data_IF_544094768535
#
_entry.id   IF_544094768535
#
_cell.length_a   1.000
_cell.length_b   1.000
_cell.length_c   1.000
_cell.angle_alpha   90.00
_cell.angle_beta   90.00
_cell.angle_gamma   90.00
#
_symmetry.space_group_name_H-M   'P 1'
#
loop_
_entity.id
_entity.type
_entity.pdbx_description
1 polymer ?
#
# COMPACT_ATOMS: atom_id res chain seq x y z
N UNK A 1 10.59 -19.27 27.43
CA UNK A 1 8.74 -19.33 28.03
C UNK A 1 8.16 -17.78 27.11
N UNK A 2 7.60 -18.34 25.90
CA UNK A 2 7.70 -17.35 25.45
C UNK A 2 5.82 -16.93 25.95
N UNK A 3 5.67 -15.51 26.48
CA UNK A 3 4.11 -15.52 26.88
C UNK A 3 3.67 -14.72 25.43
N UNK A 4 2.25 -15.82 25.59
CA UNK A 4 1.61 -15.53 24.47
C UNK A 4 0.61 -13.95 25.15
N UNK A 5 0.37 -12.91 24.92
CA UNK A 5 -0.04 -12.20 25.22
C UNK A 5 -1.61 -12.15 24.60
N UNK A 6 -2.72 -12.67 25.04
CA UNK A 6 -3.65 -12.60 24.62
C UNK A 6 -4.51 -11.27 24.77
N UNK A 7 -5.13 -10.96 23.22
CA UNK A 7 -5.30 -9.91 23.26
C UNK A 7 -6.64 -10.11 23.64
N UNK A 8 -7.50 -9.38 24.53
CA UNK A 8 -8.38 -9.31 24.72
C UNK A 8 -9.39 -8.66 24.34
N UNK A 9 -10.98 -9.54 23.98
CA UNK A 9 -11.72 -9.13 22.94
C UNK A 9 -12.55 -7.94 23.61
N UNK A 10 -12.61 -6.59 23.39
CA UNK A 10 -13.09 -6.07 24.04
C UNK A 10 -14.35 -5.68 22.68
N UNK A 11 -15.61 -6.56 24.11
CA UNK A 11 -16.61 -6.47 23.66
C UNK A 11 -17.31 -5.21 23.42
N UNK A 12 -17.69 -4.98 22.47
CA UNK A 12 -17.99 -3.82 21.64
C UNK A 12 -18.89 -3.08 22.39
N UNK A 13 -19.43 -2.25 23.07
CA UNK A 13 -20.80 -1.19 22.78
C UNK A 13 -21.42 -1.09 21.67
N UNK A 14 -22.50 -1.02 21.48
CA UNK A 14 -23.05 -1.32 20.70
C UNK A 14 -23.03 0.30 19.22
N UNK A 15 -21.48 0.72 19.36
CA UNK A 15 -21.27 1.90 18.56
C UNK A 15 -21.19 1.11 16.95
N UNK A 16 -21.71 1.36 15.80
CA UNK A 16 -21.55 1.42 14.74
C UNK A 16 -20.38 2.31 13.85
N UNK A 17 -19.75 1.24 13.23
CA UNK A 17 -18.42 2.00 12.83
C UNK A 17 -18.37 2.21 11.59
N UNK A 18 -18.20 3.23 10.69
CA UNK A 18 -18.32 3.63 9.32
C UNK A 18 -16.82 3.62 8.41
N UNK A 19 -16.77 2.58 7.60
CA UNK A 19 -15.16 2.51 7.04
C UNK A 19 -15.17 3.08 5.73
N UNK A 20 -14.46 4.16 5.46
CA UNK A 20 -14.27 4.57 4.27
C UNK A 20 -13.00 3.35 3.76
N UNK A 21 -13.64 3.11 2.21
CA UNK A 21 -12.34 2.02 1.81
C UNK A 21 -12.50 2.99 -0.14
N UNK A 22 -10.88 3.67 -0.10
CA UNK A 22 -10.75 4.21 -1.66
C UNK A 22 -10.20 3.29 -2.10
N UNK A 23 -10.48 2.24 -3.28
CA UNK A 23 -9.77 1.18 -4.16
C UNK A 23 -9.34 2.20 -5.26
N UNK A 24 -7.47 2.73 -5.78
CA UNK A 24 -7.83 2.70 -6.99
C UNK A 24 -8.23 2.64 -8.14
N UNK A 25 -8.41 1.21 -8.37
CA UNK A 25 -8.70 0.47 -9.48
C UNK A 25 -9.23 -0.76 -9.59
N UNK A 26 -10.09 -1.20 -10.06
CA UNK A 26 -10.36 -2.49 -10.58
C UNK A 26 -9.67 -3.62 -10.79
N UNK A 27 -8.94 -4.55 -9.81
CA UNK A 27 -8.38 -5.68 -10.22
C UNK A 27 -8.07 -6.37 -9.47
N UNK A 28 -8.21 -7.65 -9.86
CA UNK A 28 -7.71 -9.28 -8.84
C UNK A 28 -7.43 -9.35 -7.12
N UNK A 29 -6.06 -8.14 -7.44
CA UNK A 29 -5.60 -8.25 -6.18
C UNK A 29 -5.43 -7.76 -5.21
N UNK A 30 -6.03 -6.50 -5.68
CA UNK A 30 -6.74 -5.30 -4.83
C UNK A 30 -8.15 -5.30 -4.33
N UNK A 31 -9.20 -6.15 -5.22
CA UNK A 31 -10.19 -6.37 -4.71
C UNK A 31 -10.62 -7.61 -3.82
N UNK A 32 -8.97 -8.70 -3.70
CA UNK A 32 -9.25 -9.85 -2.78
C UNK A 32 -8.54 -9.05 -1.55
N UNK A 33 -7.67 -7.75 -1.38
CA UNK A 33 -7.16 -7.32 -0.20
C UNK A 33 -8.72 -6.30 0.09
N UNK A 34 -8.91 -5.98 -0.51
CA UNK A 34 -10.82 -4.96 -0.08
C UNK A 34 -11.63 -6.22 0.29
N UNK A 35 -11.84 -7.24 -0.03
CA UNK A 35 -13.03 -8.57 0.43
C UNK A 35 -11.96 -9.15 1.60
N UNK A 36 -10.57 -9.15 1.67
CA UNK A 36 -9.87 -9.68 3.08
C UNK A 36 -10.67 -8.74 4.74
N UNK A 37 -10.17 -7.74 4.24
CA UNK A 37 -10.06 -6.97 5.18
C UNK A 37 -11.38 -6.07 5.51
N UNK A 38 -12.64 -6.47 4.79
CA UNK A 38 -14.14 -6.48 4.81
C UNK A 38 -14.49 -7.48 5.39
N UNK A 39 -14.09 -8.96 5.05
CA UNK A 39 -14.28 -10.10 5.81
C UNK A 39 -13.84 -10.37 7.22
N UNK A 40 -12.76 -9.65 7.64
CA UNK A 40 -12.04 -9.49 9.52
C UNK A 40 -12.72 -8.67 9.37
N UNK A 41 -13.10 -7.56 8.89
CA UNK A 41 -13.87 -6.53 10.32
C UNK A 41 -14.98 -7.01 10.57
N UNK A 42 -15.98 -7.78 9.41
CA UNK A 42 -17.43 -8.25 9.58
C UNK A 42 -17.33 -9.71 10.46
N UNK A 43 -16.13 -9.97 10.45
CA UNK A 43 -15.74 -11.30 11.40
C UNK A 43 -15.87 -10.97 13.01
N UNK A 44 -15.05 -9.25 13.00
CA UNK A 44 -15.21 -9.40 14.50
C UNK A 44 -16.05 -8.31 14.90
N UNK A 45 -17.22 -7.38 13.94
CA UNK A 45 -17.40 -6.53 14.13
C UNK A 45 -19.02 -6.99 13.98
N UNK A 46 -19.60 -7.68 12.78
CA UNK A 46 -21.02 -8.26 12.70
C UNK A 46 -21.70 -7.15 12.00
N UNK A 47 -22.49 -6.70 12.48
CA UNK A 47 -23.71 -5.69 11.97
C UNK A 47 -23.19 -4.38 12.97
N UNK A 48 -22.04 -4.26 13.51
CA UNK A 48 -21.64 -3.18 13.87
C UNK A 48 -20.79 -2.48 13.15
N UNK A 49 -20.42 -3.02 11.70
CA UNK A 49 -19.45 -2.21 10.60
C UNK A 49 -20.38 -1.84 9.48
N UNK A 50 -20.04 -0.90 8.62
CA UNK A 50 -20.32 -0.62 7.93
C UNK A 50 -19.34 -0.11 6.70
N UNK A 51 -19.29 0.13 4.93
CA UNK A 51 -18.10 -0.18 4.49
C UNK A 51 -19.34 0.80 3.67
N UNK A 52 -18.16 2.28 3.14
CA UNK A 52 -18.38 3.04 2.23
C UNK A 52 -17.27 2.68 0.77
N UNK A 53 -17.62 1.82 0.14
CA UNK A 53 -16.59 1.35 -0.97
C UNK A 53 -16.71 2.10 -2.21
N UNK A 54 -15.80 2.96 -2.39
CA UNK A 54 -15.46 3.97 -3.88
C UNK A 54 -14.41 3.71 -5.05
N UNK A 55 -14.60 3.45 -5.66
CA UNK A 55 -13.28 3.30 -6.84
C UNK A 55 -12.85 4.21 -7.59
N UNK A 56 -11.50 4.60 -7.66
CA UNK A 56 -10.95 5.84 -8.20
C UNK A 56 -10.89 5.71 -9.89
N UNK A 57 -10.79 4.23 -10.40
CA UNK A 57 -10.89 3.84 -11.87
C UNK A 57 -9.64 4.77 -12.71
N UNK A 58 -8.58 4.19 -11.69
CA UNK A 58 -6.93 4.54 -11.92
C UNK A 58 -6.80 5.90 -12.13
N UNK A 59 -7.45 6.82 -11.37
CA UNK A 59 -7.44 7.95 -11.55
C UNK A 59 -6.68 8.60 -9.72
N UNK A 60 -5.81 9.84 -9.74
CA UNK A 60 -5.54 9.99 -8.55
C UNK A 60 -6.03 11.38 -7.84
N UNK A 61 -6.96 11.72 -8.99
CA UNK A 61 -7.40 13.37 -9.01
C UNK A 61 -9.05 13.07 -8.13
N UNK A 62 -9.37 11.45 -8.58
CA UNK A 62 -10.92 10.40 -8.20
C UNK A 62 -10.16 10.60 -6.68
N UNK A 63 -9.43 9.64 -6.33
CA UNK A 63 -8.56 9.42 -4.87
C UNK A 63 -8.74 10.81 -4.07
N UNK A 64 -8.41 11.45 -4.26
CA UNK A 64 -8.91 12.50 -3.68
C UNK A 64 -9.98 13.55 -3.25
N UNK A 65 -10.74 13.14 -4.35
CA UNK A 65 -12.06 13.44 -4.17
C UNK A 65 -12.92 12.53 -3.49
N UNK A 66 -12.92 11.11 -3.27
CA UNK A 66 -13.11 10.13 -2.07
C UNK A 66 -12.25 10.17 -0.76
N UNK A 67 -11.26 10.40 -0.79
CA UNK A 67 -10.69 10.93 0.43
C UNK A 67 -11.05 12.04 0.93
N UNK A 68 -11.48 13.09 0.46
CA UNK A 68 -12.05 14.48 0.80
C UNK A 68 -13.59 14.09 1.23
N UNK A 69 -14.34 13.44 0.54
CA UNK A 69 -15.76 12.72 0.97
C UNK A 69 -16.00 12.06 1.79
N UNK A 70 -15.06 10.96 2.55
CA UNK A 70 -14.64 10.42 3.80
C UNK A 70 -14.89 10.91 4.70
N UNK A 71 -13.53 12.27 5.02
CA UNK A 71 -13.24 13.00 5.73
C UNK A 71 -14.86 13.87 6.22
N UNK A 72 -15.56 14.35 4.89
CA UNK A 72 -16.87 15.12 5.14
C UNK A 72 -17.88 14.52 5.80
N UNK A 73 -18.04 13.30 5.47
CA UNK A 73 -18.88 12.52 6.13
C UNK A 73 -18.66 11.82 7.37
N UNK A 74 -17.29 11.80 8.17
CA UNK A 74 -16.53 11.59 9.15
C UNK A 74 -16.97 9.99 9.48
N UNK A 75 -16.39 9.48 8.21
CA UNK A 75 -15.61 7.71 8.77
C UNK A 75 -15.39 7.82 9.61
N UNK A 76 -14.63 6.57 10.70
CA UNK A 76 -14.40 6.52 11.83
C UNK A 76 -12.99 5.94 11.36
N UNK A 77 -12.60 5.53 10.35
CA UNK A 77 -11.61 4.90 9.56
C UNK A 77 -11.02 5.01 7.82
N UNK A 78 -10.23 5.40 7.34
CA UNK A 78 -9.94 4.98 6.05
C UNK A 78 -8.80 3.75 5.77
N UNK A 79 -9.65 3.09 5.10
CA UNK A 79 -9.13 2.15 4.16
C UNK A 79 -8.06 2.43 2.59
N UNK A 80 -7.03 2.58 2.50
CA UNK A 80 -6.75 2.81 1.21
C UNK A 80 -6.00 1.58 0.72
N UNK A 81 -6.13 1.14 -0.60
CA UNK A 81 -5.81 0.04 -1.51
C UNK A 81 -5.20 1.11 -2.68
N UNK A 82 -3.96 1.27 -2.95
CA UNK A 82 -2.74 1.32 -3.36
C UNK A 82 -2.42 2.69 -3.44
N UNK A 83 -1.24 2.81 -3.28
CA UNK A 83 -0.29 3.91 -3.45
C UNK A 83 -0.99 5.77 -3.08
N UNK A 84 -1.49 5.75 -4.91
CA UNK A 84 -2.25 6.41 -4.75
C UNK A 84 -3.37 7.38 -3.73
N UNK A 85 -4.49 5.80 -3.39
CA UNK A 85 -4.81 5.98 -2.76
C UNK A 85 -4.71 6.75 -0.89
N UNK A 86 -3.77 6.09 -1.02
CA UNK A 86 -2.82 6.33 0.49
C UNK A 86 -2.33 7.91 0.39
N UNK A 87 -1.76 8.07 -0.73
CA UNK A 87 -1.38 9.59 -0.90
C UNK A 87 -2.69 10.82 -0.54
N UNK A 88 -3.54 10.18 -1.05
CA UNK A 88 -4.88 10.80 -1.20
C UNK A 88 -5.68 11.37 0.60
N UNK A 89 -5.59 9.65 1.07
CA UNK A 89 -5.83 9.95 2.28
C UNK A 89 -5.01 10.95 3.33
N UNK A 90 -3.68 10.83 3.08
CA UNK A 90 -2.67 11.80 4.02
C UNK A 90 -2.80 12.95 3.49
N UNK A 91 -2.96 13.39 2.40
CA UNK A 91 -3.61 15.19 2.13
C UNK A 91 -4.69 15.25 2.73
N UNK A 92 -5.77 14.53 2.61
CA UNK A 92 -6.85 14.88 3.34
C UNK A 92 -7.44 15.05 5.17
N UNK A 93 -7.03 13.60 5.33
CA UNK A 93 -6.81 13.68 7.06
C UNK A 93 -5.15 13.43 7.76
N UNK A 94 -5.35 14.16 9.06
CA UNK A 94 -4.36 13.56 9.98
C UNK A 94 -5.12 13.63 11.05
N UNK A 95 -6.11 13.18 11.16
CA UNK A 95 -6.81 12.88 12.57
C UNK A 95 -7.89 11.42 12.25
N UNK A 96 -8.48 11.01 11.22
CA UNK A 96 -8.69 9.84 11.48
C UNK A 96 -7.80 8.87 10.57
N UNK A 97 -8.05 7.81 11.30
CA UNK A 97 -6.97 6.59 11.01
C UNK A 97 -7.05 5.87 9.59
N UNK A 98 -5.83 5.96 9.13
CA UNK A 98 -5.62 5.90 8.19
C UNK A 98 -4.80 4.27 7.79
N UNK A 99 -5.05 3.43 6.84
CA UNK A 99 -4.84 1.72 7.01
C UNK A 99 -4.65 1.47 5.58
N UNK A 100 -3.38 1.54 5.00
CA UNK A 100 -2.96 1.28 3.77
C UNK A 100 -2.66 -0.13 3.34
N UNK A 101 -2.83 -0.75 2.24
CA UNK A 101 -2.32 -1.94 1.63
C UNK A 101 -2.35 -1.56 0.16
N UNK A 102 -1.76 -2.86 -0.18
CA UNK A 102 -1.24 -2.87 -1.75
C UNK A 102 -0.26 -1.90 -1.85
N UNK A 103 0.69 -1.25 -0.75
CA UNK A 103 1.61 -0.16 -1.06
C UNK A 103 2.91 -0.88 -0.99
N UNK A 104 3.97 -0.81 -1.95
CA UNK A 104 4.74 -1.20 -1.70
C UNK A 104 5.90 -0.49 -1.00
N UNK A 105 6.44 0.45 -0.94
CA UNK A 105 7.10 1.40 0.37
C UNK A 105 6.78 2.58 0.58
N UNK A 106 6.22 2.54 1.71
CA UNK A 106 5.66 3.69 2.79
C UNK A 106 6.55 5.12 2.75
N UNK A 107 8.03 4.98 3.01
CA UNK A 107 8.57 5.84 2.74
C UNK A 107 9.14 6.70 2.00
N UNK A 108 8.92 6.02 0.62
CA UNK A 108 8.78 6.46 -0.59
C UNK A 108 7.24 7.37 -0.84
N UNK A 109 6.51 6.37 -0.31
CA UNK A 109 5.12 6.61 -0.87
C UNK A 109 4.60 7.71 -0.29
N UNK A 110 4.69 8.54 1.10
CA UNK A 110 4.28 9.37 1.89
C UNK A 110 5.64 10.31 1.92
N UNK A 111 6.93 10.30 0.95
CA UNK A 111 7.72 11.46 0.85
C UNK A 111 8.29 11.26 2.58
N UNK A 112 8.41 10.00 3.16
CA UNK A 112 9.20 10.06 4.76
C UNK A 112 10.68 10.50 4.58
N UNK A 113 11.43 10.76 4.90
CA UNK A 113 12.58 11.15 5.59
C UNK A 113 13.09 10.00 6.47
N UNK A 114 14.27 9.31 6.33
CA UNK A 114 14.94 8.92 6.85
C UNK A 114 13.84 7.72 7.78
N UNK A 115 12.64 6.93 6.65
CA UNK A 115 12.16 5.92 7.13
C UNK A 115 12.52 4.76 7.89
N UNK A 116 12.38 4.27 8.31
CA UNK A 116 12.77 3.00 9.75
C UNK A 116 11.18 2.01 9.64
N UNK A 117 10.60 1.60 8.76
CA UNK A 117 9.71 0.64 8.79
C UNK A 117 8.03 1.32 9.53
N UNK A 118 8.25 2.54 10.11
CA UNK A 118 7.33 3.09 10.34
C UNK A 118 6.34 4.48 10.29
N UNK A 119 5.39 4.70 10.05
CA UNK A 119 4.72 5.55 9.45
C UNK A 119 4.63 6.65 10.46
N UNK A 120 4.18 6.31 11.72
CA UNK A 120 3.87 7.25 12.41
C UNK A 120 2.31 8.09 12.54
N UNK A 121 1.75 9.10 13.44
CA UNK A 121 0.71 9.56 12.77
C UNK A 121 -0.52 8.68 12.95
N UNK A 122 -1.67 8.86 12.12
CA UNK A 122 -2.76 8.64 11.80
C UNK A 122 -2.01 7.51 10.89
N UNK A 123 -1.48 7.10 10.31
CA UNK A 123 -1.46 6.26 9.49
C UNK A 123 -0.20 5.08 9.34
N UNK A 124 -1.23 3.79 9.23
CA UNK A 124 -0.43 2.83 9.38
C UNK A 124 -0.80 1.66 8.50
N UNK A 125 -0.69 0.56 8.20
CA UNK A 125 -1.02 -0.87 7.02
C UNK A 125 0.66 -1.50 6.65
N UNK A 126 -0.30 -2.63 5.64
CA UNK A 126 1.11 -3.23 5.06
C UNK A 126 1.53 -2.95 3.87
N UNK A 127 3.04 -3.73 4.05
CA UNK A 127 3.41 -3.27 2.63
C UNK A 127 3.90 -4.61 1.87
N UNK A 128 3.45 -4.23 0.39
CA UNK A 128 3.62 -5.48 -0.52
C UNK A 128 5.56 -5.41 -1.07
N UNK A 129 6.24 -5.16 -0.58
CA UNK A 129 7.84 -4.92 -1.36
C UNK A 129 7.98 -6.29 -1.04
N UNK A 130 8.38 -6.46 -2.42
CA UNK A 130 9.03 -7.32 -3.21
C UNK A 130 10.48 -7.29 -2.81
N UNK A 131 11.27 -8.77 -2.55
CA UNK A 131 12.63 -8.52 -2.21
C UNK A 131 13.60 -8.60 -3.52
N UNK A 132 13.73 -7.35 -3.54
CA UNK A 132 14.33 -6.58 -4.92
C UNK A 132 15.77 -7.37 -5.15
N UNK A 133 16.59 -7.31 -4.22
CA UNK A 133 18.00 -7.83 -4.33
C UNK A 133 17.59 -9.59 -4.78
N UNK A 134 17.18 -10.44 -4.40
CA UNK A 134 16.35 -11.63 -4.60
C UNK A 134 15.78 -12.03 -6.53
N UNK A 135 15.72 -10.09 -6.94
CA UNK A 135 14.77 -10.73 -7.91
C UNK A 135 16.26 -10.43 -9.44
N UNK A 136 16.96 -9.83 -8.64
CA UNK A 136 18.18 -9.16 -9.18
C UNK A 136 19.17 -10.30 -9.43
N UNK A 137 19.51 -11.77 -7.93
CA UNK A 137 19.93 -12.78 -8.05
C UNK A 137 19.02 -13.76 -9.36
N UNK A 138 18.08 -13.83 -9.09
CA UNK A 138 17.12 -14.76 -9.89
C UNK A 138 17.41 -14.24 -11.53
N UNK A 139 17.87 -12.99 -11.78
CA UNK A 139 18.28 -13.00 -13.18
C UNK A 139 19.16 -13.25 -13.40
N UNK A 140 20.23 -13.03 -13.13
CA UNK A 140 21.76 -13.61 -13.03
C UNK A 140 21.67 -15.17 -12.92
N UNK A 141 21.51 -15.54 -11.92
CA UNK A 141 20.96 -17.39 -12.12
C UNK A 141 20.37 -17.42 -13.30
N UNK A 142 19.04 -17.24 -13.79
CA UNK A 142 18.56 -17.70 -15.13
C UNK A 142 19.23 -17.58 -16.35
N UNK A 143 19.99 -15.97 -16.20
CA UNK A 143 20.93 -15.73 -17.32
C UNK A 143 22.02 -15.18 -17.19
N UNK A 144 22.97 -16.26 -16.53
CA UNK A 144 24.43 -16.18 -16.23
C UNK A 144 25.24 -15.55 -17.46
N UNK A 145 25.08 -15.30 -19.05
CA UNK A 145 25.71 -15.00 -19.76
C UNK A 145 25.20 -13.18 -20.21
N UNK A 146 23.91 -12.82 -19.26
CA UNK A 146 23.54 -11.56 -19.44
C UNK A 146 24.41 -10.71 -19.26
N UNK A 147 24.90 -9.53 -20.13
CA UNK A 147 26.05 -8.49 -19.62
C UNK A 147 25.29 -7.32 -19.87
N UNK A 148 23.64 -6.95 -20.23
CA UNK A 148 23.21 -6.15 -20.62
C UNK A 148 21.33 -6.34 -19.84
N UNK A 149 21.00 -5.30 -19.19
CA UNK A 149 19.53 -6.08 -19.00
C UNK A 149 18.61 -4.33 -19.38
N UNK A 150 17.26 -4.59 -19.42
CA UNK A 150 16.41 -3.11 -19.47
C UNK A 150 15.34 -3.41 -18.49
N UNK A 151 15.37 -2.36 -18.12
CA UNK A 151 14.10 -2.04 -16.56
C UNK A 151 13.07 -1.22 -17.24
N UNK A 152 12.11 -2.14 -17.51
CA UNK A 152 11.21 -1.24 -17.95
C UNK A 152 10.07 -1.00 -17.14
N UNK A 153 9.60 0.87 -16.81
CA UNK A 153 8.68 1.03 -15.89
C UNK A 153 7.63 2.47 -16.11
N UNK A 154 6.92 2.04 -15.51
CA UNK A 154 5.79 3.72 -15.09
C UNK A 154 6.54 4.55 -14.54
N UNK A 155 6.98 5.45 -15.01
CA UNK A 155 7.50 7.03 -14.14
C UNK A 155 6.43 7.48 -13.44
N UNK A 156 5.32 7.53 -13.63
CA UNK A 156 3.77 8.08 -13.10
C UNK A 156 3.96 7.75 -11.31
N UNK A 157 4.53 6.80 -11.02
CA UNK A 157 4.43 5.62 -9.90
C UNK A 157 6.02 5.81 -8.58
N UNK A 158 5.84 6.44 -8.21
CA UNK A 158 7.25 6.64 -7.10
C UNK A 158 7.82 5.00 -6.67
N UNK A 159 7.37 4.25 -6.52
CA UNK A 159 7.10 3.02 -5.99
C UNK A 159 8.08 2.08 -7.08
N UNK A 160 7.42 2.62 -8.87
CA UNK A 160 7.77 2.14 -9.52
C UNK A 160 9.58 2.32 -9.92
N UNK A 161 9.61 3.70 -9.46
CA UNK A 161 10.97 4.53 -9.52
C UNK A 161 12.05 3.53 -8.59
N UNK A 162 11.36 3.80 -7.47
CA UNK A 162 12.47 3.18 -6.21
C UNK A 162 12.48 1.61 -6.19
N UNK A 163 11.46 1.21 -6.98
CA UNK A 163 11.87 -0.61 -7.21
C UNK A 163 13.33 -0.49 -8.70
N UNK A 164 13.39 0.24 -9.49
CA UNK A 164 14.49 -0.33 -10.82
C UNK A 164 15.49 0.54 -10.57
N UNK A 165 15.12 1.75 -9.44
CA UNK A 165 16.65 2.10 -9.01
C UNK A 165 17.24 1.29 -7.92
N UNK A 166 16.81 0.15 -7.06
CA UNK A 166 16.78 -0.98 -6.06
C UNK A 166 17.50 -1.91 -7.19
N UNK A 167 16.88 -2.67 -7.83
CA UNK A 167 17.08 -3.75 -8.57
C UNK A 167 18.50 -2.91 -10.00
N UNK A 168 18.38 -2.03 -10.13
CA UNK A 168 19.30 -1.47 -10.90
C UNK A 168 20.59 -1.76 -9.93
N UNK A 169 21.12 -1.17 -8.92
CA UNK A 169 22.13 -1.03 -8.11
C UNK A 169 22.72 -2.39 -7.62
N UNK A 170 21.20 -3.25 -7.69
CA UNK A 170 22.12 -4.53 -7.71
C UNK A 170 22.46 -5.69 -8.43
N UNK A 171 21.76 -5.17 -9.93
CA UNK A 171 22.38 -6.09 -11.02
C UNK A 171 23.80 -4.99 -11.58
N UNK A 172 24.28 -3.92 -10.97
CA UNK A 172 25.45 -3.48 -11.31
C UNK A 172 26.37 -3.91 -10.37
N UNK A 173 26.22 -4.20 -9.28
CA UNK A 173 27.09 -4.63 -8.61
C UNK A 173 27.56 -5.63 -8.45
N UNK A 174 26.07 -6.57 -9.21
CA UNK A 174 26.93 -8.03 -9.84
C UNK A 174 27.45 -8.17 -11.68
N UNK A 175 28.03 -6.60 -12.28
CA UNK A 175 28.83 -6.67 -13.00
C UNK A 175 27.92 -6.91 -14.30
N UNK A 176 26.49 -6.79 -14.20
CA UNK A 176 25.82 -6.43 -15.46
C UNK A 176 24.68 -5.05 -15.65
N UNK A 177 25.54 -4.36 -17.13
CA UNK A 177 24.84 -3.28 -17.04
C UNK A 177 23.06 -3.19 -17.04
N UNK A 178 22.61 -1.90 -15.93
CA UNK A 178 21.12 -2.05 -16.03
C UNK A 178 20.69 -0.45 -16.77
N UNK A 179 19.86 -0.50 -17.60
CA UNK A 179 19.55 0.61 -18.40
C UNK A 179 17.84 0.71 -18.41
N UNK A 180 17.21 1.98 -17.68
CA UNK A 180 16.10 2.52 -17.17
C UNK A 180 15.51 2.61 -18.63
N UNK A 181 14.14 2.23 -18.39
CA UNK A 181 13.30 2.68 -19.75
C UNK A 181 11.94 2.79 -19.49
N UNK A 182 11.97 4.30 -18.99
CA UNK A 182 10.17 5.04 -18.90
C UNK A 182 9.06 4.65 -19.80
N UNK A 183 8.10 4.71 -19.53
CA UNK A 183 6.94 5.16 -20.33
C UNK A 183 5.96 5.79 -19.14
#
# INVERSE_FOLDING_TARGET
>A
MASSAAAGSAAASGDTYTIGICQLVQHAALDAATQGFEDALTAEFGDNVKFDFQNAQGDSATCATIANGFVSSGVDLIMANATPALQAAQSATNEIPVLGTSVTEYGVALGLTDFSGTVGGNISGTSDLAPLAQQADMIVEWMPDAKKVGLLYCSAGADSQYQVDEVQQYLEAKGVTATQYAF
#
